data_IF_357604899740
#
_entry.id   IF_357604899740
#
_cell.length_a   1.000
_cell.length_b   1.000
_cell.length_c   1.000
_cell.angle_alpha   90.00
_cell.angle_beta   90.00
_cell.angle_gamma   90.00
#
_symmetry.space_group_name_H-M   'P 1'
#
loop_
_entity.id
_entity.type
_entity.pdbx_description
1 polymer ?
#
# COMPACT_ATOMS: atom_id res chain seq x y z
N UNK A 1 -11.32 -4.62 3.13
CA UNK A 1 -11.98 -5.64 3.72
C UNK A 1 -11.36 -6.51 5.33
N UNK A 2 -9.94 -6.41 5.32
CA UNK A 2 -9.30 -6.56 6.09
C UNK A 2 -8.85 -8.48 6.42
N UNK A 3 -10.03 -8.52 5.58
CA UNK A 3 -10.27 -10.55 5.19
C UNK A 3 -9.47 -10.85 3.77
N UNK A 4 -8.88 -10.12 2.92
CA UNK A 4 -7.60 -10.20 2.23
C UNK A 4 -8.35 -10.62 0.47
N UNK A 5 -9.88 -10.19 0.56
CA UNK A 5 -10.54 -10.53 -0.54
C UNK A 5 -10.92 -9.16 -1.47
N UNK A 6 -10.74 -8.69 -1.18
CA UNK A 6 -11.72 -7.00 -1.90
C UNK A 6 -10.21 -6.43 -2.61
N UNK A 7 -8.81 -6.98 -2.49
CA UNK A 7 -7.58 -6.34 -2.99
C UNK A 7 -7.49 -4.50 -3.04
N UNK A 8 -8.00 -4.26 -2.13
CA UNK A 8 -8.04 -2.45 -2.10
C UNK A 8 -7.01 -1.99 -1.31
N UNK A 9 -6.03 -2.23 -0.96
CA UNK A 9 -5.31 -2.69 0.20
C UNK A 9 -3.66 -3.02 -0.15
N UNK A 10 -3.75 -3.20 -1.76
CA UNK A 10 -1.91 -3.60 -2.57
C UNK A 10 -1.25 -2.34 -2.25
N UNK A 11 -0.10 -2.57 -1.66
CA UNK A 11 1.06 -1.63 -1.75
C UNK A 11 2.33 -2.46 -2.55
N UNK A 12 3.69 -1.40 -2.44
CA UNK A 12 4.70 -2.05 -2.67
C UNK A 12 5.04 -2.18 -1.02
N UNK A 13 6.21 -3.58 -0.53
CA UNK A 13 6.38 -3.79 0.44
C UNK A 13 8.04 -4.46 0.43
N UNK A 14 9.25 -3.51 0.82
CA UNK A 14 10.37 -4.19 0.08
C UNK A 14 11.07 -4.12 -0.83
N UNK A 15 10.47 -3.52 -1.88
CA UNK A 15 10.38 -3.60 -3.50
C UNK A 15 9.81 -4.68 -4.17
N UNK A 16 8.34 -5.38 -3.31
CA UNK A 16 7.51 -6.22 -3.96
C UNK A 16 6.42 -5.96 -4.24
N UNK A 17 5.73 -5.51 -5.19
CA UNK A 17 5.05 -4.81 -5.69
C UNK A 17 3.63 -5.82 -5.19
N UNK A 18 2.29 -4.98 -4.84
CA UNK A 18 0.73 -6.30 -4.85
C UNK A 18 0.67 -6.76 -3.21
N UNK A 19 1.61 -6.44 -2.59
CA UNK A 19 1.50 -6.52 -1.34
C UNK A 19 0.19 -6.23 -0.56
N UNK A 20 -0.56 -7.46 -0.16
CA UNK A 20 -2.15 -7.22 0.58
C UNK A 20 -1.65 -6.43 2.05
N UNK A 21 -1.72 -5.30 2.23
CA UNK A 21 -1.26 -4.59 3.73
C UNK A 21 -2.15 -5.21 4.94
N UNK A 22 -3.38 -5.50 4.66
CA UNK A 22 -4.35 -6.02 5.70
C UNK A 22 -4.04 -7.83 5.89
N UNK A 23 -2.87 -8.35 5.44
CA UNK A 23 -2.80 -9.78 5.48
C UNK A 23 -0.89 -9.69 5.73
N UNK A 24 -0.09 -8.49 6.02
CA UNK A 24 1.23 -8.73 5.80
C UNK A 24 1.29 -8.28 7.44
N UNK A 25 1.91 -9.44 8.06
CA UNK A 25 2.74 -8.73 9.74
C UNK A 25 3.71 -7.50 9.59
N UNK A 26 3.61 -6.49 9.84
CA UNK A 26 4.55 -5.22 9.92
C UNK A 26 5.88 -5.88 10.35
N UNK A 27 6.62 -5.52 10.08
CA UNK A 27 8.00 -5.87 10.72
C UNK A 27 9.24 -4.30 11.00
N UNK A 28 10.21 -4.20 12.06
CA UNK A 28 10.72 -3.34 11.98
C UNK A 28 11.32 -2.87 10.75
N UNK A 29 11.81 -1.56 9.65
CA UNK A 29 12.83 -1.45 8.99
C UNK A 29 11.38 -1.76 8.30
N UNK A 30 10.72 -2.22 7.62
CA UNK A 30 10.20 -2.42 6.47
C UNK A 30 9.82 -1.05 6.18
N UNK A 31 10.08 -0.95 4.70
CA UNK A 31 9.77 0.24 3.52
C UNK A 31 8.52 -0.01 2.89
N UNK A 32 7.19 0.26 3.25
CA UNK A 32 6.00 0.22 2.53
C UNK A 32 6.10 1.60 1.52
N UNK A 33 5.40 1.45 0.13
CA UNK A 33 5.29 2.28 -0.50
C UNK A 33 3.49 2.09 -1.16
N UNK A 34 3.11 3.22 -1.44
CA UNK A 34 1.30 3.59 -1.60
C UNK A 34 1.42 4.27 -2.81
N UNK A 35 0.20 3.51 -3.67
CA UNK A 35 -0.01 4.29 -4.46
C UNK A 35 -0.01 6.34 -3.99
N UNK A 36 0.05 6.82 -5.35
CA UNK A 36 -0.55 8.45 -4.71
C UNK A 36 -1.80 8.43 -4.97
N UNK A 37 -2.66 9.33 -4.16
CA UNK A 37 -4.16 9.74 -4.84
C UNK A 37 -3.84 10.71 -5.52
N UNK A 38 -4.84 10.45 -6.41
CA UNK A 38 -5.64 11.14 -7.66
C UNK A 38 -5.62 12.94 -7.24
N UNK A 39 -6.05 12.98 -6.37
CA UNK A 39 -6.30 14.45 -6.09
C UNK A 39 -5.34 15.22 -5.33
N UNK A 40 -4.27 14.73 -4.58
CA UNK A 40 -3.10 15.00 -4.64
C UNK A 40 -2.05 15.73 -5.18
N UNK A 41 -2.00 14.97 -6.83
CA UNK A 41 -1.44 15.53 -7.77
C UNK A 41 -2.72 16.84 -8.31
N UNK A 42 -3.45 16.91 -8.09
CA UNK A 42 -4.49 18.17 -8.49
C UNK A 42 -4.12 19.53 -7.60
N UNK A 43 -3.87 19.37 -6.50
CA UNK A 43 -3.50 20.43 -5.44
C UNK A 43 -1.62 21.27 -5.56
N UNK A 44 -1.10 20.07 -6.35
CA UNK A 44 0.79 20.40 -6.45
C UNK A 44 0.71 21.82 -7.61
N UNK A 45 1.06 22.84 -7.34
CA UNK A 45 1.16 24.03 -7.91
C UNK A 45 2.29 23.74 -9.11
#
# INVERSE_FOLDING_TARGET
CGMGVCHCCLVAIDGRPKRRACQTVVRPGMRVETESNRFDQEERP
#
